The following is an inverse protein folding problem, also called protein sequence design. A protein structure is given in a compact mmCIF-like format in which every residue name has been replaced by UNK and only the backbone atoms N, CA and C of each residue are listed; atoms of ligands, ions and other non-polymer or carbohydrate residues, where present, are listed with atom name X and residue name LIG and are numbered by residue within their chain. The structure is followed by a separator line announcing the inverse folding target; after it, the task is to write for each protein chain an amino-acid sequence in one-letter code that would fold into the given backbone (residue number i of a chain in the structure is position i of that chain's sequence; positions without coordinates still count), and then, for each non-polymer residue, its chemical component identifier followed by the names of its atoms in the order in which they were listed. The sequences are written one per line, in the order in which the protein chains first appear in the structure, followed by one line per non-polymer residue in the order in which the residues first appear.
data_IF_504210335915
#
_entry.id   IF_504210335915
#
_cell.length_a   1.000
_cell.length_b   1.000
_cell.length_c   1.000
_cell.angle_alpha   90.00
_cell.angle_beta   90.00
_cell.angle_gamma   90.00
#
_symmetry.space_group_name_H-M   'P 1'
#
loop_
_entity.id
_entity.type
_entity.pdbx_description
1 polymer ?
#
# COMPACT_ATOMS: atom_id res chain seq x y z
N UNK A 1 2.21 47.02 26.92
CA UNK A 1 1.51 46.90 28.20
C UNK A 1 0.62 46.30 27.93
N UNK A 2 0.77 44.48 27.84
CA UNK A 2 0.18 43.50 28.95
C UNK A 2 -1.66 44.01 29.65
N UNK A 3 -2.69 43.01 28.95
CA UNK A 3 -3.60 42.80 29.61
C UNK A 3 -3.14 41.47 30.17
N UNK A 4 -3.62 41.74 31.55
CA UNK A 4 -3.54 41.10 32.80
C UNK A 4 -4.86 39.91 32.39
N UNK A 5 -5.31 38.81 32.78
CA UNK A 5 -6.16 38.28 33.33
C UNK A 5 -5.62 37.21 33.59
N UNK A 6 -5.22 37.31 35.10
CA UNK A 6 -5.38 35.60 36.46
C UNK A 6 -6.43 34.78 35.58
N UNK A 7 -5.72 33.35 36.18
CA UNK A 7 -7.11 32.63 36.31
C UNK A 7 -5.71 31.26 36.87
N UNK A 8 -5.78 31.69 38.44
CA UNK A 8 -5.17 30.33 39.46
C UNK A 8 -6.68 29.15 39.52
N UNK A 9 -6.72 28.19 38.94
CA UNK A 9 -7.52 27.16 39.98
C UNK A 9 -6.29 25.87 40.21
N UNK A 10 -6.71 25.05 40.91
CA UNK A 10 -5.64 24.05 41.45
C UNK A 10 -5.17 22.69 40.89
N UNK A 11 -4.37 22.29 41.37
CA UNK A 11 -3.12 21.34 41.01
C UNK A 11 -3.83 20.53 42.44
N UNK A 12 -4.61 19.60 41.97
CA UNK A 12 -4.67 18.02 42.78
C UNK A 12 -3.74 16.98 42.21
N UNK A 13 -3.09 16.42 43.09
CA UNK A 13 -2.30 15.09 42.96
C UNK A 13 -3.21 14.16 43.35
N UNK A 14 -2.70 13.10 42.79
CA UNK A 14 -3.26 11.56 42.85
C UNK A 14 -2.21 10.52 43.28
N UNK A 15 -2.53 10.10 44.16
CA UNK A 15 -1.29 9.17 45.12
C UNK A 15 -1.82 7.72 44.72
N UNK A 16 -0.54 6.48 44.68
CA UNK A 16 -0.39 5.61 43.97
C UNK A 16 -2.30 4.75 45.41
N UNK A 17 -2.46 3.39 44.89
CA UNK A 17 -3.26 2.57 45.05
C UNK A 17 -2.67 0.89 44.36
N UNK A 18 -1.76 0.32 45.20
CA UNK A 18 -1.92 -1.23 44.51
C UNK A 18 -2.91 -2.25 45.22
N UNK A 19 -3.19 -3.19 44.03
CA UNK A 19 -3.59 -3.91 45.11
C UNK A 19 -3.07 -5.75 44.15
N UNK A 20 -2.85 -6.19 44.96
CA UNK A 20 -2.56 -7.97 44.56
C UNK A 20 -3.97 -8.54 44.26
N UNK A 21 -3.07 -9.80 43.91
CA UNK A 21 -4.32 -11.36 44.47
C UNK A 21 -5.46 -11.55 43.58
N UNK A 22 -5.47 -12.33 42.64
CA UNK A 22 -4.65 -13.99 42.89
C UNK A 22 -4.88 -14.89 41.54
N UNK A 23 -4.32 -15.67 41.10
CA UNK A 23 -4.57 -17.00 40.06
C UNK A 23 -5.28 -17.74 40.86
N UNK A 24 -5.63 -19.16 40.79
CA UNK A 24 -4.97 -20.31 40.37
C UNK A 24 -4.91 -21.00 39.04
N UNK A 25 -4.12 -21.88 38.85
CA UNK A 25 -3.51 -22.96 38.16
C UNK A 25 -4.49 -24.03 38.07
N UNK A 26 -4.42 -24.09 36.75
CA UNK A 26 -4.87 -25.96 36.57
C UNK A 26 -4.37 -26.41 35.32
N UNK A 27 -3.90 -27.57 35.07
CA UNK A 27 -2.97 -28.12 34.53
C UNK A 27 -3.59 -29.36 34.14
N UNK A 28 -4.09 -29.78 32.59
CA UNK A 28 -3.81 -30.68 31.90
C UNK A 28 -3.70 -30.60 30.51
N UNK A 29 -2.84 -31.41 29.73
CA UNK A 29 -1.86 -31.90 28.70
C UNK A 29 -2.29 -33.01 28.28
N UNK A 30 -3.44 -32.29 26.98
CA UNK A 30 -3.43 -33.43 26.07
C UNK A 30 -3.11 -33.25 24.59
N UNK A 31 -2.32 -34.08 23.97
CA UNK A 31 -1.35 -34.08 22.66
C UNK A 31 -2.48 -34.18 21.84
N UNK A 32 -1.86 -33.44 20.64
CA UNK A 32 -2.14 -33.66 19.43
C UNK A 32 -1.88 -32.90 18.67
N UNK A 33 -0.98 -33.04 17.40
CA UNK A 33 -0.78 -32.89 16.02
C UNK A 33 -0.42 -31.40 16.21
N UNK A 34 1.16 -30.94 15.49
CA UNK A 34 1.45 -29.85 14.84
C UNK A 34 0.28 -29.50 13.88
N UNK A 35 -0.24 -28.15 14.01
CA UNK A 35 -1.36 -27.95 12.77
C UNK A 35 0.08 -26.91 12.13
N UNK A 36 0.60 -26.67 11.25
CA UNK A 36 1.64 -25.91 10.98
C UNK A 36 1.03 -24.33 11.33
N UNK A 37 1.43 -23.50 11.83
CA UNK A 37 0.96 -22.24 12.59
C UNK A 37 1.16 -21.21 11.21
N UNK A 38 0.25 -21.45 10.36
CA UNK A 38 0.24 -19.98 9.76
C UNK A 38 0.45 -18.98 10.51
N UNK A 39 1.01 -17.91 9.82
CA UNK A 39 1.50 -16.87 10.41
C UNK A 39 -0.11 -16.29 11.01
N UNK A 40 -0.91 -16.09 11.56
CA UNK A 40 -2.44 -15.05 11.62
C UNK A 40 -1.90 -13.56 11.11
N UNK A 41 -1.90 -13.01 9.86
CA UNK A 41 -1.80 -12.10 9.46
C UNK A 41 -1.25 -10.36 9.73
N UNK A 42 -0.42 -10.28 9.64
CA UNK A 42 -0.31 -8.53 10.25
C UNK A 42 -1.37 -7.83 8.82
N UNK A 43 -1.75 -8.23 8.07
CA UNK A 43 -3.09 -7.39 7.01
C UNK A 43 -4.00 -7.25 8.16
N UNK A 44 -4.74 -8.62 8.79
CA UNK A 44 -5.95 -8.00 9.96
C UNK A 44 -5.60 -7.12 10.77
N UNK A 45 -4.49 -6.76 11.33
CA UNK A 45 -4.35 -5.57 12.31
C UNK A 45 -4.31 -4.30 11.58
N UNK A 46 -4.24 -4.19 10.39
CA UNK A 46 -3.78 -2.53 9.52
C UNK A 46 -4.98 -2.80 8.57
N UNK A 47 -6.19 -3.68 8.62
CA UNK A 47 -7.53 -3.27 7.92
C UNK A 47 -7.70 -3.48 6.56
N UNK A 48 -6.30 -3.69 6.10
CA UNK A 48 -6.03 -3.85 4.62
C UNK A 48 -6.15 -4.97 4.05
N UNK A 49 -7.15 -5.09 3.26
CA UNK A 49 -8.31 -5.99 2.67
C UNK A 49 -7.59 -6.39 1.24
N UNK A 50 -6.42 -7.35 1.18
CA UNK A 50 -6.50 -7.66 -0.36
C UNK A 50 -6.62 -8.28 -1.27
N UNK A 51 -7.00 -8.11 -2.40
CA UNK A 51 -7.35 -9.26 -3.55
C UNK A 51 -8.06 -10.22 -3.71
N UNK A 52 -8.06 -11.00 -3.11
CA UNK A 52 -8.07 -12.60 -3.10
C UNK A 52 -7.53 -13.30 -4.42
N UNK A 53 -7.09 -12.51 -5.42
CA UNK A 53 -6.30 -13.23 -6.60
C UNK A 53 -5.18 -13.30 -6.43
N UNK A 54 -4.61 -12.11 -5.75
CA UNK A 54 -3.25 -12.44 -5.08
C UNK A 54 -2.85 -13.11 -4.30
N UNK A 55 -3.96 -14.10 -3.52
CA UNK A 55 -3.34 -14.63 -2.72
C UNK A 55 -3.66 -16.63 -3.30
N UNK A 56 -4.28 -16.52 -4.31
CA UNK A 56 -4.82 -17.07 -5.00
C UNK A 56 -3.76 -17.61 -6.30
N UNK A 57 -2.74 -17.01 -6.52
CA UNK A 57 -1.44 -16.83 -7.32
C UNK A 57 -0.13 -17.77 -6.79
N UNK A 58 0.34 -19.26 -7.33
CA UNK A 58 1.41 -19.52 -7.08
C UNK A 58 2.64 -19.01 -6.42
N UNK A 59 2.94 -19.18 -5.64
CA UNK A 59 4.23 -18.60 -4.71
C UNK A 59 5.46 -18.36 -5.71
N UNK A 60 5.68 -17.21 -6.09
CA UNK A 60 6.91 -16.81 -6.21
C UNK A 60 7.53 -16.10 -6.20
N UNK A 61 8.84 -15.65 -6.11
CA UNK A 61 9.71 -14.12 -5.55
C UNK A 61 8.88 -12.66 -5.64
N UNK A 62 7.95 -12.56 -6.93
CA UNK A 62 7.56 -11.71 -7.26
C UNK A 62 6.10 -11.46 -6.10
N UNK A 63 5.67 -12.29 -5.79
CA UNK A 63 4.37 -12.76 -4.77
C UNK A 63 5.34 -12.11 -3.20
N UNK A 64 6.06 -12.94 -2.91
CA UNK A 64 6.86 -12.44 -1.75
C UNK A 64 7.29 -11.36 -1.18
N UNK A 65 7.66 -10.96 -2.67
CA UNK A 65 8.67 -9.21 -2.15
C UNK A 65 7.22 -8.66 -2.50
N UNK A 66 6.41 -8.73 -3.47
CA UNK A 66 5.29 -7.87 -2.90
C UNK A 66 4.40 -8.11 -1.98
N UNK A 67 4.14 -9.41 -1.16
CA UNK A 67 3.95 -9.08 0.13
C UNK A 67 4.61 -8.73 1.13
N UNK A 68 5.95 -8.56 1.37
CA UNK A 68 6.61 -7.89 2.22
C UNK A 68 6.69 -6.12 1.97
N UNK A 69 6.64 -5.71 0.72
CA UNK A 69 6.01 -4.15 0.60
C UNK A 69 4.68 -3.71 1.33
N UNK A 70 3.90 -4.68 0.80
CA UNK A 70 2.16 -4.65 1.34
C UNK A 70 1.86 -4.85 2.74
N UNK A 71 2.90 -5.91 3.49
CA UNK A 71 2.70 -5.95 4.88
C UNK A 71 3.40 -4.40 6.08
N UNK A 72 3.73 -3.84 5.21
CA UNK A 72 4.29 -2.50 6.07
C UNK A 72 3.10 -1.79 6.54
N UNK A 73 3.30 -1.23 7.67
CA UNK A 73 2.39 0.02 8.37
C UNK A 73 2.01 0.77 7.93
N UNK A 74 0.87 1.17 8.07
CA UNK A 74 0.80 2.82 7.42
C UNK A 74 1.33 3.49 7.74
N UNK A 75 2.03 5.02 7.13
CA UNK A 75 2.97 6.00 6.69
C UNK A 75 1.77 7.00 6.23
N UNK A 76 1.94 7.98 7.00
CA UNK A 76 1.27 8.96 6.55
C UNK A 76 1.81 9.76 5.31
N UNK A 77 3.23 9.99 5.34
CA UNK A 77 4.39 11.00 4.87
C UNK A 77 4.59 10.02 3.40
N UNK A 78 4.78 9.14 3.27
CA UNK A 78 4.77 8.14 2.17
C UNK A 78 3.59 7.91 1.71
N UNK A 79 2.25 7.78 1.78
CA UNK A 79 1.36 8.10 1.32
C UNK A 79 1.36 9.10 0.71
N UNK A 80 1.43 10.43 0.69
CA UNK A 80 0.93 11.77 0.38
C UNK A 80 2.55 11.44 -0.47
N UNK A 81 3.63 11.14 -0.33
CA UNK A 81 4.56 11.35 -1.70
C UNK A 81 4.30 9.98 -2.79
N UNK A 82 3.57 9.02 -2.47
CA UNK A 82 3.19 8.19 -3.32
C UNK A 82 2.35 8.73 -4.55
N UNK A 83 1.09 9.44 -3.36
CA UNK A 83 -0.05 10.30 -3.88
C UNK A 83 0.27 11.30 -4.69
N UNK A 84 1.03 12.23 -4.57
CA UNK A 84 1.67 12.94 -5.17
C UNK A 84 2.46 12.84 -6.56
N UNK A 85 3.59 11.47 -6.25
CA UNK A 85 3.97 11.23 -7.58
C UNK A 85 2.74 9.94 -8.62
N UNK A 86 1.99 9.56 -8.38
CA UNK A 86 0.77 9.20 -8.91
C UNK A 86 0.40 10.16 -9.88
N UNK A 87 -0.19 11.11 -9.30
CA UNK A 87 -1.26 12.52 -9.88
C UNK A 87 -0.42 13.38 -10.53
N UNK A 88 0.90 13.26 -10.42
CA UNK A 88 1.68 14.31 -10.99
C UNK A 88 1.60 14.64 -12.68
N UNK A 89 1.39 15.92 -12.56
CA UNK A 89 1.40 16.04 -14.76
C UNK A 89 2.50 16.58 -14.81
N UNK A 90 3.61 16.45 -15.56
CA UNK A 90 4.84 17.15 -15.98
C UNK A 90 4.58 17.64 -17.37
N UNK A 91 4.92 18.86 -17.70
CA UNK A 91 5.09 19.12 -19.34
C UNK A 91 5.08 18.65 -20.20
N UNK A 92 4.56 18.46 -20.99
CA UNK A 92 5.32 17.32 -22.55
C UNK A 92 6.65 18.57 -22.99
N UNK A 93 7.77 17.41 -22.96
CA UNK A 93 8.82 18.12 -23.32
C UNK A 93 9.09 18.00 -24.97
N UNK A 94 8.87 19.22 -25.75
CA UNK A 94 8.91 19.06 -27.10
C UNK A 94 10.34 19.27 -27.51
N UNK A 95 10.87 18.64 -28.94
CA UNK A 95 12.40 18.91 -29.27
C UNK A 95 12.47 20.03 -30.26
N UNK A 96 12.91 20.73 -30.48
CA UNK A 96 13.44 21.64 -31.56
C UNK A 96 15.02 21.22 -31.80
N UNK A 97 14.57 21.03 -33.58
CA UNK A 97 15.87 20.96 -33.79
C UNK A 97 16.62 22.02 -34.76
N UNK A 98 17.85 22.51 -34.37
CA UNK A 98 18.24 23.67 -34.92
C UNK A 98 19.68 23.04 -35.81
N UNK A 99 20.02 24.02 -36.80
CA UNK A 99 21.41 24.27 -37.81
C UNK A 99 22.38 23.21 -37.27
N UNK A 100 22.60 23.68 -35.94
CA UNK A 100 23.40 22.76 -34.95
C UNK A 100 23.17 22.20 -33.79
N UNK A 101 21.86 22.17 -32.90
CA UNK A 101 21.86 21.50 -32.01
C UNK A 101 20.31 20.93 -32.12
N UNK A 102 19.87 19.89 -30.91
CA UNK A 102 18.90 19.63 -30.71
C UNK A 102 18.38 20.40 -29.44
N UNK A 103 17.10 20.76 -29.37
CA UNK A 103 16.68 22.33 -27.71
C UNK A 103 15.64 21.42 -27.27
N UNK A 104 15.21 20.46 -25.96
CA UNK A 104 14.38 20.24 -25.29
C UNK A 104 13.88 21.72 -24.97
N UNK A 105 12.58 21.76 -24.99
CA UNK A 105 11.45 22.93 -24.22
C UNK A 105 10.26 22.07 -23.68
N UNK A 106 9.74 22.74 -22.33
CA UNK A 106 8.84 22.54 -21.79
C UNK A 106 7.67 23.25 -22.61
N UNK A 107 6.49 22.07 -23.56
CA UNK A 107 5.46 22.86 -23.86
C UNK A 107 4.11 23.74 -23.41
N UNK A 108 4.10 24.64 -23.66
CA UNK A 108 3.31 25.58 -22.32
C UNK A 108 1.58 25.17 -22.79
N UNK A 109 1.57 24.73 -23.64
CA UNK A 109 -0.44 24.19 -23.88
C UNK A 109 -1.05 22.28 -23.31
N UNK A 110 0.87 21.77 -23.29
CA UNK A 110 -0.07 20.49 -23.17
C UNK A 110 0.86 19.79 -22.06
N UNK A 111 0.40 18.92 -20.47
CA UNK A 111 0.69 18.47 -19.96
C UNK A 111 0.66 16.79 -20.18
N UNK A 112 1.88 16.23 -19.61
CA UNK A 112 1.83 14.81 -19.62
C UNK A 112 0.87 13.99 -19.03
N UNK A 113 0.56 13.15 -19.11
CA UNK A 113 -0.79 11.80 -18.45
C UNK A 113 -0.04 11.61 -16.85
N UNK A 114 -0.36 11.84 -16.38
CA UNK A 114 -0.12 10.96 -15.09
C UNK A 114 0.30 9.76 -14.77
N UNK A 115 0.40 9.09 -13.94
CA UNK A 115 -0.05 7.39 -13.62
C UNK A 115 -1.35 7.41 -13.33
N UNK A 116 -2.11 8.31 -12.66
CA UNK A 116 -4.19 7.95 -12.81
C UNK A 116 -4.14 8.18 -14.08
N UNK A 117 -3.81 8.63 -15.37
CA UNK A 117 -4.81 9.42 -16.10
C UNK A 117 -4.32 8.32 -17.08
N UNK A 118 -3.06 7.18 -16.68
CA UNK A 118 -2.86 5.95 -17.94
C UNK A 118 -3.56 4.91 -16.94
N UNK A 119 -3.92 5.09 -15.77
CA UNK A 119 -4.58 4.03 -15.24
C UNK A 119 -5.83 4.24 -14.25
N UNK A 120 -6.37 4.51 -14.95
CA UNK A 120 -8.11 5.01 -14.15
C UNK A 120 -8.47 3.84 -13.34
N UNK A 121 -8.66 2.80 -13.54
CA UNK A 121 -8.95 1.91 -12.95
C UNK A 121 -8.59 1.59 -11.31
N UNK A 122 -6.99 2.24 -11.60
CA UNK A 122 -6.51 1.98 -10.08
C UNK A 122 -6.58 3.44 -9.50
N UNK A 123 -6.98 4.43 -9.81
CA UNK A 123 -7.23 5.94 -9.91
C UNK A 123 -9.07 5.95 -8.78
N UNK A 124 -9.43 4.97 -9.55
CA UNK A 124 -11.03 4.96 -9.11
C UNK A 124 -10.61 3.77 -7.75
N UNK A 125 -10.11 2.99 -7.87
CA UNK A 125 -9.41 2.02 -6.65
C UNK A 125 -9.21 2.92 -5.34
N UNK A 126 -8.36 3.96 -5.67
CA UNK A 126 -7.81 4.49 -4.31
C UNK A 126 -8.91 5.46 -4.49
N UNK A 127 -9.52 5.99 -5.07
CA UNK A 127 -10.68 7.36 -4.62
C UNK A 127 -11.44 6.36 -3.74
N UNK A 128 -11.78 5.36 -3.79
CA UNK A 128 -13.08 4.83 -3.39
C UNK A 128 -12.99 3.96 -2.15
N UNK A 129 -11.25 3.55 -1.64
CA UNK A 129 -10.69 3.24 -0.60
C UNK A 129 -10.81 3.46 0.58
N UNK A 130 -10.54 2.72 1.88
CA UNK A 130 -9.78 4.10 3.32
C UNK A 130 -8.41 4.14 3.12
N UNK A 131 -7.89 4.92 3.97
CA UNK A 131 -6.61 5.08 3.93
C UNK A 131 -5.28 4.36 3.59
N UNK A 132 -5.47 3.26 4.67
CA UNK A 132 -4.95 2.28 4.34
C UNK A 132 -4.41 1.19 3.30
N UNK A 133 -5.67 0.91 2.46
CA UNK A 133 -6.04 0.67 1.22
C UNK A 133 -5.26 1.34 0.18
N UNK A 134 -5.53 2.38 0.24
CA UNK A 134 -5.40 3.47 -0.79
C UNK A 134 -3.50 3.38 -0.96
N UNK A 135 -2.83 3.44 0.40
CA UNK A 135 -1.63 3.44 0.66
C UNK A 135 -0.82 1.87 -0.05
N UNK A 136 -1.73 0.80 0.21
CA UNK A 136 -1.87 -0.33 -0.01
C UNK A 136 -1.59 -0.88 -1.97
N UNK A 137 -2.55 0.39 -1.96
CA UNK A 137 -2.68 -0.01 -3.44
C UNK A 137 -1.53 0.62 -4.20
N UNK A 138 -1.27 2.06 -4.13
CA UNK A 138 0.03 2.98 -4.29
C UNK A 138 1.00 2.15 -3.76
N UNK A 139 1.57 1.42 -2.99
CA UNK A 139 2.74 0.43 -2.62
C UNK A 139 2.95 -0.85 -4.00
N UNK A 140 1.65 -1.60 -4.32
CA UNK A 140 1.66 -2.50 -5.20
C UNK A 140 1.88 -1.92 -6.10
N UNK A 141 1.22 -0.81 -6.93
CA UNK A 141 1.33 0.11 -7.98
C UNK A 141 2.74 0.10 -8.07
N UNK A 142 3.37 0.80 -7.36
CA UNK A 142 4.97 1.75 -7.66
C UNK A 142 5.84 0.38 -7.33
N UNK A 143 5.48 -0.96 -7.04
CA UNK A 143 6.09 -1.80 -6.26
C UNK A 143 6.06 -2.40 -7.94
N UNK A 144 4.86 -2.64 -8.89
CA UNK A 144 4.81 -3.17 -9.81
C UNK A 144 5.96 -2.95 -10.97
N UNK A 145 5.57 -1.35 -11.16
CA UNK A 145 6.18 -0.10 -11.96
C UNK A 145 7.71 -0.79 -12.25
N UNK A 146 8.03 -0.87 -10.88
CA UNK A 146 9.71 -1.45 -10.85
C UNK A 146 10.18 -2.69 -11.32
N UNK A 147 9.12 -3.42 -11.20
CA UNK A 147 9.30 -4.68 -11.37
C UNK A 147 8.65 -5.41 -12.77
N UNK A 148 7.88 -4.39 -13.59
CA UNK A 148 7.40 -4.77 -14.92
C UNK A 148 7.99 -5.99 -15.86
N UNK A 149 9.61 -6.29 -16.15
CA UNK A 149 10.33 -6.55 -16.76
C UNK A 149 10.24 -7.79 -16.40
N UNK A 150 9.47 -8.36 -15.14
CA UNK A 150 10.20 -9.86 -14.69
C UNK A 150 9.15 -10.72 -15.28
N UNK A 151 8.94 -12.32 -15.15
CA UNK A 151 8.53 -13.30 -15.84
C UNK A 151 6.93 -13.17 -15.64
N UNK A 152 7.07 -13.36 -13.96
CA UNK A 152 5.94 -13.74 -12.95
C UNK A 152 5.12 -12.32 -12.95
N UNK A 153 5.74 -10.89 -13.11
CA UNK A 153 4.75 -9.64 -12.95
C UNK A 153 3.34 -10.02 -13.10
N UNK A 154 2.47 -9.08 -12.15
CA UNK A 154 1.35 -8.81 -12.46
C UNK A 154 0.55 -7.64 -11.81
N UNK A 155 -0.40 -7.23 -12.27
CA UNK A 155 -1.02 -5.96 -11.46
C UNK A 155 -1.74 -6.14 -10.14
N UNK A 156 -1.18 -5.83 -9.03
CA UNK A 156 -2.27 -6.88 -7.84
C UNK A 156 -3.01 -5.61 -7.23
N UNK A 157 -3.93 -4.70 -8.23
CA UNK A 157 -4.67 -4.28 -8.04
C UNK A 157 -5.82 -4.53 -8.72
N UNK A 158 -5.37 -5.58 -9.64
CA UNK A 158 -6.00 -6.48 -10.95
C UNK A 158 -5.93 -7.62 -11.29
N UNK A 159 -7.26 -8.70 -11.29
CA UNK A 159 -6.98 -9.51 -12.12
C UNK A 159 -6.94 -10.08 -13.17
N UNK A 160 -5.50 -9.64 -14.05
CA UNK A 160 -5.56 -10.60 -15.16
C UNK A 160 -5.11 -11.62 -15.49
N UNK A 161 -5.28 -12.63 -13.90
CA UNK A 161 -4.73 -13.92 -14.61
C UNK A 161 -5.68 -14.69 -14.85
N UNK A 162 -6.95 -14.57 -14.62
CA UNK A 162 -8.51 -15.45 -15.13
C UNK A 162 -8.13 -15.33 -16.48
N UNK A 163 -7.75 -14.59 -17.66
CA UNK A 163 -8.17 -14.12 -18.99
C UNK A 163 -7.19 -15.40 -19.82
N UNK A 164 -6.11 -15.88 -19.10
CA UNK A 164 -5.42 -17.29 -19.82
C UNK A 164 -5.42 -18.59 -19.46
N UNK A 165 -5.69 -18.47 -18.18
CA UNK A 165 -6.64 -20.00 -17.61
C UNK A 165 -7.22 -20.88 -18.79
N UNK A 166 -8.82 -20.01 -19.14
CA UNK A 166 -9.55 -20.46 -19.71
C UNK A 166 -9.14 -20.93 -21.35
N UNK A 167 -7.86 -20.43 -21.80
CA UNK A 167 -7.46 -21.11 -23.17
C UNK A 167 -6.83 -22.06 -22.89
N UNK A 168 -6.21 -22.36 -21.89
CA UNK A 168 -5.30 -23.13 -22.08
C UNK A 168 -5.75 -24.64 -21.63
N UNK A 169 -7.26 -24.69 -20.52
CA UNK A 169 -8.06 -25.72 -20.65
C UNK A 169 -8.74 -26.41 -22.03
N UNK A 170 -8.50 -25.99 -23.52
CA UNK A 170 -9.24 -26.42 -24.39
C UNK A 170 -8.46 -26.80 -25.45
N UNK A 171 -7.26 -27.15 -24.82
CA UNK A 171 -6.81 -28.27 -26.15
C UNK A 171 -6.38 -29.65 -25.36
N UNK A 172 -6.43 -30.64 -25.93
CA UNK A 172 -6.21 -31.68 -25.52
C UNK A 172 -4.76 -32.64 -26.02
#
# INVERSE_FOLDING_TARGET
MVNVFEFEGPLQEMKEEVVEEEQPLNMQATSSKGHHAVPQNTSELQGVIWPTHIMERPESEFKQKLMEVLNKPFNLAEYDDLLATATNRTPVIKERRTRRRVVNYPWKYEMSKSYFDCYPDLADLVERNSYPNRLALLRGFFFWLKNIGHEDQFRPWRDDYKKYRVFHDYYP
#
